data_IF_289528849046
#
_entry.id   IF_289528849046
#
_cell.length_a   1.000
_cell.length_b   1.000
_cell.length_c   1.000
_cell.angle_alpha   90.00
_cell.angle_beta   90.00
_cell.angle_gamma   90.00
#
_symmetry.space_group_name_H-M   'P 1'
#
loop_
_entity.id
_entity.type
_entity.pdbx_description
1 polymer ?
#
# COMPACT_ATOMS: atom_id res chain seq x y z
N UNK A 1 -15.24 9.22 15.84
CA UNK A 1 -15.24 7.75 15.37
C UNK A 1 -15.15 6.82 16.73
N UNK A 2 -15.37 5.83 17.15
CA UNK A 2 -15.49 5.17 18.05
C UNK A 2 -13.73 4.27 17.98
N UNK A 3 -13.23 4.04 18.89
CA UNK A 3 -11.57 3.23 18.85
C UNK A 3 -11.81 2.28 18.13
N UNK A 4 -12.51 1.27 18.42
CA UNK A 4 -12.86 0.35 17.73
C UNK A 4 -12.98 0.32 15.93
N UNK A 5 -14.09 1.57 15.96
CA UNK A 5 -14.20 1.96 14.42
C UNK A 5 -12.96 1.89 13.68
N UNK A 6 -12.46 3.22 13.96
CA UNK A 6 -10.82 3.56 13.76
C UNK A 6 -9.64 2.43 13.47
N UNK A 7 -9.90 1.00 14.01
CA UNK A 7 -8.94 0.41 13.81
C UNK A 7 -9.32 -0.94 12.95
N UNK A 8 -10.94 -0.81 12.79
CA UNK A 8 -11.96 -1.58 11.87
C UNK A 8 -11.74 -1.25 10.20
N UNK A 9 -11.28 0.24 10.22
CA UNK A 9 -11.13 0.84 9.14
C UNK A 9 -9.86 0.89 8.69
N UNK A 10 -9.01 1.22 9.35
CA UNK A 10 -7.50 0.60 9.21
C UNK A 10 -6.91 -0.42 8.57
N UNK A 11 -7.92 -1.53 9.46
CA UNK A 11 -7.07 -3.02 8.94
C UNK A 11 -7.85 -3.09 7.88
N UNK A 12 -9.27 -3.15 7.49
CA UNK A 12 -10.23 -3.12 6.25
C UNK A 12 -9.28 -2.16 4.83
N UNK A 13 -8.85 -0.98 4.83
CA UNK A 13 -8.40 -0.49 4.00
C UNK A 13 -7.06 -0.81 3.88
N UNK A 14 -6.08 -1.48 4.79
CA UNK A 14 -5.21 -2.30 4.53
C UNK A 14 -5.01 -3.51 3.60
N UNK A 15 -6.03 -4.73 3.87
CA UNK A 15 -6.28 -5.47 3.66
C UNK A 15 -6.90 -5.42 2.05
N UNK A 16 -7.93 -4.55 1.48
CA UNK A 16 -8.91 -4.21 0.76
C UNK A 16 -7.59 -3.55 -0.67
N UNK A 17 -6.67 -3.03 -0.25
CA UNK A 17 -5.30 -2.33 -0.88
C UNK A 17 -4.64 -3.50 -1.55
N UNK A 18 -3.97 -4.71 -0.46
CA UNK A 18 -3.45 -5.63 -1.17
C UNK A 18 -3.70 -6.48 -1.89
N UNK A 19 -4.91 -6.93 -1.98
CA UNK A 19 -5.82 -7.57 -2.51
C UNK A 19 -5.98 -7.30 -3.78
N UNK A 20 -6.44 -5.63 -3.80
CA UNK A 20 -6.38 -5.03 -5.09
C UNK A 20 -4.97 -5.04 -6.29
N UNK A 21 -4.09 -4.92 -5.38
CA UNK A 21 -2.32 -4.73 -6.00
C UNK A 21 -2.03 -5.90 -6.31
N UNK A 22 -2.31 -6.96 -5.40
CA UNK A 22 -2.38 -8.27 -6.19
C UNK A 22 -2.60 -9.10 -7.31
N UNK A 23 -4.50 -8.55 -7.04
CA UNK A 23 -5.59 -8.91 -8.50
C UNK A 23 -5.07 -8.14 -9.94
N UNK A 24 -4.37 -7.05 -9.27
CA UNK A 24 -3.91 -5.74 -10.27
C UNK A 24 -2.44 -6.26 -11.16
N UNK A 25 -1.82 -7.08 -10.40
CA UNK A 25 -0.62 -7.39 -10.82
C UNK A 25 -0.49 -8.57 -11.37
N UNK A 26 -1.11 -9.60 -10.74
CA UNK A 26 -1.37 -10.92 -11.84
C UNK A 26 -2.31 -10.47 -12.97
N UNK A 27 -3.05 -9.57 -12.78
CA UNK A 27 -3.90 -9.35 -14.38
C UNK A 27 -3.14 -8.45 -15.10
N UNK A 28 -1.63 -7.56 -14.88
CA UNK A 28 -0.75 -6.88 -15.62
C UNK A 28 -0.12 -7.86 -16.60
N UNK A 29 0.51 -9.03 -15.92
CA UNK A 29 1.36 -10.02 -16.09
C UNK A 29 0.55 -10.98 -17.13
N UNK A 30 -0.57 -11.16 -17.09
CA UNK A 30 -1.40 -12.22 -18.02
C UNK A 30 -1.58 -11.57 -19.14
N UNK A 31 -2.40 -9.73 -18.72
CA UNK A 31 -2.09 -8.70 -20.31
C UNK A 31 -1.03 -8.82 -21.44
N UNK A 32 0.35 -8.54 -20.20
CA UNK A 32 1.00 -8.57 -20.59
C UNK A 32 1.81 -9.81 -21.81
N UNK A 33 1.58 -10.89 -21.37
CA UNK A 33 1.55 -11.93 -22.29
C UNK A 33 0.68 -12.18 -23.39
N UNK A 34 -0.43 -11.66 -23.12
CA UNK A 34 -1.43 -11.79 -24.16
C UNK A 34 -0.95 -10.72 -25.26
N UNK A 35 0.01 -9.61 -25.45
CA UNK A 35 0.01 -8.80 -26.02
C UNK A 35 1.48 -8.53 -26.85
N UNK A 36 2.42 -9.59 -25.46
CA UNK A 36 3.67 -9.95 -26.42
C UNK A 36 3.98 -11.28 -26.81
N UNK A 37 2.91 -12.20 -26.62
CA UNK A 37 3.46 -13.30 -26.74
C UNK A 37 4.73 -13.87 -25.76
N UNK A 38 4.61 -15.50 -25.31
CA UNK A 38 5.70 -15.67 -25.15
C UNK A 38 6.18 -17.63 -26.38
N UNK A 39 6.91 -17.51 -26.69
CA UNK A 39 7.35 -18.59 -28.14
C UNK A 39 7.98 -19.54 -27.17
N UNK A 40 8.74 -19.51 -25.51
CA UNK A 40 9.06 -20.71 -24.96
C UNK A 40 7.56 -21.26 -24.53
N UNK A 41 6.41 -20.50 -24.21
CA UNK A 41 5.51 -21.79 -23.85
C UNK A 41 4.65 -21.64 -24.18
N UNK A 42 4.56 -21.58 -26.18
CA UNK A 42 3.62 -21.68 -27.39
C UNK A 42 2.68 -20.82 -27.03
N UNK A 43 2.78 -19.66 -26.30
CA UNK A 43 1.20 -18.33 -26.24
C UNK A 43 1.50 -17.36 -27.50
N UNK A 44 0.99 -18.13 -28.22
CA UNK A 44 0.35 -16.68 -28.98
C UNK A 44 -0.03 -15.66 -28.61
N UNK A 45 0.15 -14.74 -29.34
CA UNK A 45 -0.64 -12.84 -29.35
C UNK A 45 -1.54 -12.80 -29.73
N UNK A 46 -2.73 -13.35 -28.65
CA UNK A 46 -4.57 -13.06 -28.44
C UNK A 46 -4.90 -11.84 -28.82
N UNK A 47 -3.80 -10.92 -28.16
CA UNK A 47 -4.55 -9.51 -28.50
C UNK A 47 -4.19 -9.15 -30.12
N UNK A 48 -3.64 -9.91 -30.83
CA UNK A 48 -3.58 -9.46 -32.33
C UNK A 48 -5.09 -10.05 -32.71
N UNK A 49 -5.52 -11.13 -32.66
CA UNK A 49 -7.32 -11.34 -32.69
C UNK A 49 -8.16 -10.84 -31.92
N UNK A 50 -7.98 -10.33 -30.68
CA UNK A 50 -8.97 -9.71 -29.96
C UNK A 50 -8.82 -8.41 -29.11
N UNK A 51 -8.43 -7.48 -30.52
CA UNK A 51 -7.34 -6.51 -29.86
C UNK A 51 -8.57 -5.32 -28.81
N UNK A 52 -9.94 -5.49 -29.54
CA UNK A 52 -10.80 -4.34 -28.50
C UNK A 52 -11.00 -4.67 -27.25
N UNK A 53 -11.29 -5.98 -27.17
CA UNK A 53 -10.90 -6.82 -25.93
C UNK A 53 -9.83 -6.69 -25.15
N UNK A 54 -9.06 -6.62 -25.60
CA UNK A 54 -7.28 -6.32 -24.74
C UNK A 54 -7.30 -4.67 -24.69
N UNK A 55 -8.17 -4.19 -25.71
CA UNK A 55 -7.24 -2.47 -25.08
C UNK A 55 -8.62 -2.33 -23.80
N UNK A 56 -9.90 -2.60 -23.44
CA UNK A 56 -10.52 -2.62 -22.43
C UNK A 56 -9.81 -3.21 -21.18
N UNK A 57 -9.44 -4.75 -21.32
CA UNK A 57 -8.94 -4.78 -20.28
C UNK A 57 -7.69 -4.46 -19.63
N UNK A 58 -6.52 -3.73 -20.83
CA UNK A 58 -5.38 -2.84 -19.72
C UNK A 58 -5.98 -1.66 -19.87
N UNK A 59 -7.23 -0.81 -19.93
CA UNK A 59 -8.01 -0.01 -19.70
C UNK A 59 -8.62 -0.13 -18.00
N UNK A 60 -9.09 -1.11 -17.92
CA UNK A 60 -9.15 -1.96 -16.82
C UNK A 60 -8.16 -1.95 -15.44
N UNK A 61 -7.01 -2.55 -15.83
CA UNK A 61 -6.34 -2.90 -14.90
C UNK A 61 -5.80 -1.27 -14.46
N UNK A 62 -5.80 -0.18 -15.70
CA UNK A 62 -5.22 0.87 -15.36
C UNK A 62 -5.91 1.79 -14.30
N UNK A 63 -7.39 1.49 -14.33
CA UNK A 63 -8.01 1.92 -13.09
C UNK A 63 -7.59 1.36 -12.05
N UNK A 64 -7.72 -0.07 -12.26
CA UNK A 64 -7.45 -0.88 -10.87
C UNK A 64 -6.28 -0.01 -10.05
N UNK A 65 -5.44 0.05 -10.64
CA UNK A 65 -4.25 0.52 -9.77
C UNK A 65 -4.36 2.02 -9.35
N UNK A 66 -5.38 3.02 -10.36
CA UNK A 66 -5.63 4.46 -9.90
C UNK A 66 -6.66 4.17 -8.59
N UNK A 67 -7.45 3.19 -8.70
CA UNK A 67 -8.17 2.84 -6.92
C UNK A 67 -7.45 2.46 -6.34
N UNK A 68 -5.66 1.58 -6.49
CA UNK A 68 -5.25 1.18 -5.49
C UNK A 68 -4.34 2.65 -4.66
N UNK A 69 -4.34 3.25 -5.74
CA UNK A 69 -3.37 4.65 -5.19
C UNK A 69 -4.37 5.61 -4.41
N UNK A 70 -5.32 5.64 -4.40
CA UNK A 70 -6.67 6.12 -3.57
C UNK A 70 -7.18 5.16 -2.60
N UNK A 71 -6.55 4.19 -2.53
CA UNK A 71 -6.42 3.22 -0.90
C UNK A 71 -5.36 3.67 -0.13
N UNK A 72 -4.11 3.87 -1.38
CA UNK A 72 -2.89 3.95 -0.22
C UNK A 72 -3.07 5.59 0.87
N UNK A 73 -3.70 6.59 0.00
CA UNK A 73 -4.22 8.00 0.47
C UNK A 73 -5.10 7.72 1.74
N UNK A 74 -6.15 7.02 1.36
CA UNK A 74 -7.31 6.69 2.57
C UNK A 74 -6.77 6.25 3.93
N UNK A 75 -5.77 5.47 3.36
CA UNK A 75 -5.09 4.25 4.28
C UNK A 75 -3.75 5.06 5.25
N UNK A 76 -3.47 5.99 4.59
CA UNK A 76 -2.50 7.19 5.18
C UNK A 76 -3.60 8.33 5.92
N UNK A 77 -4.53 8.63 5.58
CA UNK A 77 -5.03 9.71 6.33
C UNK A 77 -5.59 9.21 7.62
N UNK A 78 -5.96 7.73 7.49
CA UNK A 78 -6.62 7.21 8.59
C UNK A 78 -5.37 6.75 9.84
N UNK A 79 -4.29 6.47 9.41
CA UNK A 79 -2.93 6.48 10.37
C UNK A 79 -2.86 7.66 10.89
N UNK A 80 -2.58 9.13 10.18
CA UNK A 80 -2.79 10.08 10.42
C UNK A 80 -3.37 10.56 11.57
N UNK A 81 -4.69 10.89 11.27
CA UNK A 81 -5.41 10.73 12.25
C UNK A 81 -5.43 10.13 13.55
N UNK A 82 -5.18 8.89 13.65
CA UNK A 82 -4.98 7.97 14.81
C UNK A 82 -3.98 8.52 15.40
N UNK A 83 -2.73 8.42 14.25
CA UNK A 83 -2.11 8.70 15.71
C UNK A 83 -1.60 10.18 16.10
N UNK A 84 -2.38 10.88 15.27
CA UNK A 84 -2.68 12.70 15.54
C UNK A 84 -3.46 12.73 16.66
N UNK A 85 -4.27 12.44 17.33
CA UNK A 85 -5.33 11.82 17.97
C UNK A 85 -5.09 11.24 18.86
N UNK A 86 -4.14 9.89 18.73
CA UNK A 86 -3.86 8.97 20.44
C UNK A 86 -2.50 9.49 20.83
N UNK A 87 -2.18 10.80 21.10
CA UNK A 87 -0.48 10.98 21.48
C UNK A 87 -0.08 9.54 22.46
N UNK A 88 0.99 9.64 22.30
CA UNK A 88 1.73 8.80 22.87
C UNK A 88 1.27 8.79 24.83
N UNK A 89 1.09 7.79 25.68
CA UNK A 89 0.88 8.15 26.88
C UNK A 89 1.60 9.09 27.73
N UNK A 90 0.90 9.80 28.17
CA UNK A 90 1.66 11.30 28.86
C UNK A 90 2.31 10.14 30.26
N UNK A 91 3.71 9.37 29.55
CA UNK A 91 4.62 9.66 31.01
C UNK A 91 4.30 10.47 31.88
N UNK A 92 3.99 10.08 33.27
CA UNK A 92 3.88 11.22 34.08
C UNK A 92 5.29 11.88 34.24
N UNK A 93 5.51 13.00 33.93
CA UNK A 93 6.76 13.73 33.87
C UNK A 93 7.95 13.22 34.70
N UNK A 94 7.62 12.53 35.59
CA UNK A 94 8.29 11.81 36.74
C UNK A 94 9.15 10.83 36.02
N UNK A 95 8.74 9.86 35.08
CA UNK A 95 9.41 8.66 34.37
C UNK A 95 10.57 9.37 33.05
N UNK A 96 9.52 10.53 32.60
CA UNK A 96 10.38 11.29 31.10
C UNK A 96 11.82 12.14 31.90
N UNK A 97 11.80 12.61 32.98
CA UNK A 97 12.80 13.41 33.29
C UNK A 97 13.97 12.36 34.01
N UNK A 98 13.84 11.72 34.14
CA UNK A 98 14.95 10.86 34.39
C UNK A 98 15.66 10.03 33.26
N UNK A 99 14.88 10.24 31.59
CA UNK A 99 15.84 9.97 30.62
C UNK A 99 16.67 10.95 30.17
N UNK A 100 17.77 10.68 30.06
CA UNK A 100 18.70 11.87 29.69
C UNK A 100 18.46 12.13 27.94
N UNK A 101 18.01 13.56 27.87
CA UNK A 101 18.21 13.37 26.53
C UNK A 101 19.30 13.12 25.37
N UNK A 102 20.58 12.99 26.28
CA UNK A 102 21.78 13.23 25.28
C UNK A 102 21.92 11.53 24.59
N UNK A 103 21.26 10.58 25.17
CA UNK A 103 21.12 9.24 24.96
C UNK A 103 20.25 9.12 23.54
N UNK A 104 19.03 9.90 23.54
CA UNK A 104 17.84 9.48 22.61
C UNK A 104 18.76 10.05 21.24
N UNK A 105 19.32 11.43 21.61
CA UNK A 105 19.87 12.17 19.91
C UNK A 105 20.97 10.98 19.29
N UNK A 106 21.90 10.06 20.59
CA UNK A 106 23.31 9.43 20.13
C UNK A 106 22.61 8.15 19.33
N UNK A 107 21.52 7.72 19.66
CA UNK A 107 20.27 6.13 19.54
C UNK A 107 20.24 6.29 18.30
N UNK A 108 19.66 7.71 17.69
CA UNK A 108 19.15 8.21 16.40
C UNK A 108 19.71 8.14 15.08
N UNK A 109 21.11 8.58 15.91
CA UNK A 109 22.60 8.86 14.73
C UNK A 109 23.23 7.49 14.43
N UNK A 110 22.94 6.44 15.52
CA UNK A 110 23.79 5.16 15.29
C UNK A 110 22.68 4.38 14.31
N UNK A 111 21.32 4.45 14.15
CA UNK A 111 20.80 3.91 13.31
C UNK A 111 20.42 3.97 12.04
N UNK A 112 21.17 4.52 11.61
CA UNK A 112 21.46 5.18 10.14
C UNK A 112 22.74 5.65 9.88
N UNK A 113 23.43 4.45 9.70
CA UNK A 113 25.10 4.99 8.81
C UNK A 113 24.86 4.96 7.68
N UNK A 114 25.13 6.13 6.96
CA UNK A 114 25.83 6.42 5.58
C UNK A 114 26.27 5.28 5.26
#
# INVERSE_FOLDING_TARGET
>A
MSRRGAWTVFIFDEVVTYVILAAGSVSAEVVYLANKGDVAMTWSEACGSYGGFCKKATVSIGITFSVVGFYVILSHISSYILFSKYDAPSISFTAASSYPRNKQDQEMAAAFPA
#
